data_IF_008400500701
#
_entry.id   IF_008400500701
#
_cell.length_a   1.000
_cell.length_b   1.000
_cell.length_c   1.000
_cell.angle_alpha   90.00
_cell.angle_beta   90.00
_cell.angle_gamma   90.00
#
_symmetry.space_group_name_H-M   'P 1'
#
loop_
_entity.id
_entity.type
_entity.pdbx_description
1 polymer ?
#
# COMPACT_ATOMS: atom_id res chain seq x y z
N UNK A 1 -8.85 -50.25 -19.43
CA UNK A 1 -8.24 -48.79 -19.13
C UNK A 1 -9.13 -47.49 -20.19
N UNK A 2 -9.47 -46.67 -19.46
CA UNK A 2 -10.36 -45.48 -19.22
C UNK A 2 -9.82 -44.44 -20.20
N UNK A 3 -10.57 -43.65 -20.84
CA UNK A 3 -10.22 -42.52 -21.82
C UNK A 3 -9.54 -41.70 -20.61
N UNK A 4 -9.68 -41.83 -19.49
CA UNK A 4 -9.09 -40.60 -18.26
C UNK A 4 -7.45 -41.25 -17.97
N UNK A 5 -7.48 -42.77 -18.03
CA UNK A 5 -6.24 -42.88 -17.58
C UNK A 5 -5.11 -42.88 -18.81
N UNK A 6 -5.51 -42.70 -20.12
CA UNK A 6 -4.59 -42.10 -21.20
C UNK A 6 -4.51 -40.91 -21.05
N UNK A 7 -5.36 -40.28 -20.57
CA UNK A 7 -4.59 -38.41 -20.40
C UNK A 7 -4.21 -38.34 -19.33
N UNK A 8 -4.22 -39.15 -18.11
CA UNK A 8 -3.37 -38.47 -16.73
C UNK A 8 -1.65 -38.97 -17.55
N UNK A 9 -1.83 -40.26 -18.48
CA UNK A 9 -0.39 -40.99 -18.50
C UNK A 9 -0.15 -39.90 -19.60
N UNK A 10 -0.44 -39.69 -20.53
CA UNK A 10 -0.11 -38.79 -21.50
C UNK A 10 0.22 -37.20 -20.88
N UNK A 11 -0.28 -36.60 -19.52
CA UNK A 11 0.03 -35.66 -18.95
C UNK A 11 1.27 -35.87 -18.16
N UNK A 12 1.36 -36.54 -18.00
CA UNK A 12 2.24 -37.40 -16.75
C UNK A 12 4.05 -37.06 -17.88
N UNK A 13 3.67 -37.70 -18.89
CA UNK A 13 5.04 -37.89 -19.89
C UNK A 13 5.32 -36.42 -20.14
N UNK A 14 4.09 -35.88 -20.49
CA UNK A 14 4.40 -34.28 -20.85
C UNK A 14 5.49 -33.47 -19.75
N UNK A 15 4.86 -34.03 -18.32
CA UNK A 15 5.44 -32.86 -17.31
C UNK A 15 6.80 -33.44 -17.17
N UNK A 16 7.31 -34.60 -17.33
CA UNK A 16 8.35 -35.12 -17.05
C UNK A 16 9.56 -34.76 -17.83
N UNK A 17 8.68 -34.65 -19.61
CA UNK A 17 9.27 -33.76 -20.73
C UNK A 17 9.84 -32.90 -20.50
N UNK A 18 8.79 -31.78 -19.84
CA UNK A 18 9.43 -30.66 -20.08
C UNK A 18 10.57 -30.26 -18.69
N UNK A 19 10.45 -31.11 -17.06
CA UNK A 19 11.23 -31.10 -16.52
C UNK A 19 12.57 -31.41 -17.13
N UNK A 20 12.55 -32.80 -18.07
CA UNK A 20 13.64 -33.02 -18.92
C UNK A 20 14.55 -31.94 -19.26
N UNK A 21 13.66 -30.49 -19.75
CA UNK A 21 14.25 -30.30 -20.89
C UNK A 21 14.60 -28.25 -20.19
N UNK A 22 13.71 -28.12 -19.44
CA UNK A 22 13.90 -26.82 -18.64
C UNK A 22 14.30 -26.65 -16.98
N UNK A 23 14.55 -28.04 -16.54
CA UNK A 23 14.83 -28.42 -15.02
C UNK A 23 13.70 -28.51 -14.19
N UNK A 24 14.30 -29.51 -13.13
CA UNK A 24 13.21 -29.65 -11.99
C UNK A 24 12.07 -28.69 -11.58
N UNK A 25 12.65 -27.58 -11.38
CA UNK A 25 11.92 -26.50 -11.13
C UNK A 25 10.83 -25.55 -11.76
N UNK A 26 10.79 -26.26 -13.02
CA UNK A 26 10.31 -25.55 -14.35
C UNK A 26 8.49 -26.07 -14.19
N UNK A 27 8.27 -26.75 -13.17
CA UNK A 27 6.77 -27.31 -13.18
C UNK A 27 6.73 -27.67 -11.89
N UNK A 28 6.34 -27.13 -11.06
CA UNK A 28 6.01 -27.21 -9.62
C UNK A 28 4.53 -27.41 -9.15
N UNK A 29 3.99 -28.61 -8.44
CA UNK A 29 2.72 -28.59 -7.76
C UNK A 29 2.65 -27.94 -6.12
N UNK A 30 1.41 -26.88 -6.87
CA UNK A 30 0.76 -26.14 -5.69
C UNK A 30 0.06 -26.94 -4.63
N UNK A 31 0.96 -26.90 -3.53
CA UNK A 31 -0.12 -27.17 -2.39
C UNK A 31 -0.69 -25.87 -1.85
N UNK A 32 -1.55 -25.86 -1.37
CA UNK A 32 -2.03 -25.08 -0.22
C UNK A 32 -1.46 -25.02 0.96
N UNK A 33 -0.67 -24.08 1.07
CA UNK A 33 0.27 -23.37 2.00
C UNK A 33 -0.30 -22.21 2.57
N UNK A 34 -0.60 -22.33 4.36
CA UNK A 34 -0.82 -20.87 5.07
C UNK A 34 0.37 -20.20 4.59
N UNK A 35 0.18 -19.40 4.33
CA UNK A 35 2.21 -18.65 3.57
C UNK A 35 1.33 -17.69 4.51
N UNK A 36 2.29 -17.41 5.19
CA UNK A 36 2.81 -16.21 6.17
C UNK A 36 2.91 -14.90 5.32
N UNK A 37 2.19 -14.27 5.23
CA UNK A 37 2.54 -12.72 4.07
C UNK A 37 3.31 -11.70 5.46
N UNK A 38 4.63 -11.81 5.32
CA UNK A 38 5.19 -10.34 5.99
C UNK A 38 4.50 -9.17 5.44
N UNK A 39 4.03 -8.33 6.64
CA UNK A 39 3.58 -7.02 6.79
C UNK A 39 3.73 -5.91 7.71
N UNK A 40 3.16 -4.85 7.65
CA UNK A 40 3.69 -3.74 8.43
C UNK A 40 2.41 -3.48 8.86
N UNK A 41 1.72 -3.56 10.32
CA UNK A 41 0.45 -3.45 10.90
C UNK A 41 0.15 -1.87 10.11
N UNK A 42 -1.09 -2.10 10.34
CA UNK A 42 -1.74 -0.25 9.88
C UNK A 42 -1.60 1.05 11.02
N UNK A 43 -1.63 0.21 12.45
CA UNK A 43 -2.01 0.91 14.12
C UNK A 43 -3.18 0.78 14.09
N UNK A 44 -4.20 0.27 13.15
CA UNK A 44 -5.54 0.08 13.65
C UNK A 44 -5.98 -1.10 13.15
N UNK A 45 -6.16 -2.12 14.50
CA UNK A 45 -6.68 -3.66 14.71
C UNK A 45 -7.48 -4.02 13.68
N UNK A 46 -9.09 -3.30 13.75
CA UNK A 46 -9.81 -3.36 12.35
C UNK A 46 -9.30 -3.46 11.16
N UNK A 47 -8.85 -2.62 11.13
CA UNK A 47 -8.04 -2.31 9.21
C UNK A 47 -7.40 -3.63 8.89
N UNK A 48 -5.93 -4.13 10.26
CA UNK A 48 -5.30 -5.43 10.05
C UNK A 48 -6.12 -6.33 10.28
N UNK A 49 -7.30 -6.61 10.69
CA UNK A 49 -8.06 -7.72 10.25
C UNK A 49 -8.82 -7.82 9.19
N UNK A 50 -9.14 -6.26 8.56
CA UNK A 50 -10.12 -6.24 7.33
C UNK A 50 -9.17 -6.99 6.20
N UNK A 51 -7.63 -6.64 6.19
CA UNK A 51 -6.49 -7.16 5.03
C UNK A 51 -6.34 -8.41 5.12
N UNK A 52 -6.71 -9.17 6.50
CA UNK A 52 -6.41 -10.84 6.60
C UNK A 52 -5.11 -11.03 7.05
N UNK A 53 -4.32 -9.92 6.60
CA UNK A 53 -3.08 -10.40 6.73
C UNK A 53 -2.44 -9.67 7.71
N UNK A 54 -2.90 -8.94 8.57
CA UNK A 54 -2.66 -8.29 9.54
C UNK A 54 -1.69 -6.74 9.07
N UNK A 55 -2.12 -6.49 7.87
CA UNK A 55 -2.10 -4.99 7.73
C UNK A 55 -1.53 -4.81 6.49
N UNK A 56 -0.32 -4.02 6.06
CA UNK A 56 0.06 -3.95 4.84
C UNK A 56 1.23 -4.40 3.87
N UNK A 57 0.98 -5.03 3.11
CA UNK A 57 1.91 -6.25 2.74
C UNK A 57 3.21 -6.30 2.63
N UNK A 58 4.52 -6.64 2.78
CA UNK A 58 5.95 -6.01 2.60
C UNK A 58 6.17 -6.82 1.35
N UNK A 59 7.22 -6.21 0.72
CA UNK A 59 8.17 -6.25 -0.96
C UNK A 59 6.50 -6.27 -1.87
N UNK A 60 5.96 -5.06 -1.59
CA UNK A 60 4.54 -4.85 -2.12
C UNK A 60 3.87 -3.91 -2.36
N UNK A 61 3.84 -3.23 -3.75
CA UNK A 61 3.13 -1.24 -3.58
C UNK A 61 1.65 -2.11 -3.20
N UNK A 62 1.48 -0.79 -2.30
CA UNK A 62 -0.30 -0.21 -1.94
C UNK A 62 -0.40 0.87 -1.94
N UNK A 63 -2.02 0.91 -2.22
CA UNK A 63 -2.24 2.64 -2.68
C UNK A 63 -3.85 2.68 -1.91
N UNK A 64 -3.07 4.52 -0.89
CA UNK A 64 -4.37 4.45 -0.59
C UNK A 64 -5.15 6.33 -1.36
N UNK A 65 -6.26 5.85 -1.34
CA UNK A 65 -6.54 7.39 -2.71
C UNK A 65 -8.23 8.07 -1.72
N UNK A 66 -8.06 9.32 -1.63
CA UNK A 66 -8.58 10.23 -0.75
C UNK A 66 -9.08 11.20 -1.50
N UNK A 67 -9.91 11.80 -1.07
CA UNK A 67 -10.53 13.39 -1.25
C UNK A 67 -9.79 13.86 0.33
N UNK A 68 -9.27 15.52 0.14
CA UNK A 68 -7.99 16.00 0.94
C UNK A 68 -8.83 16.18 2.36
N UNK A 69 -8.18 16.34 3.70
CA UNK A 69 -8.99 15.86 4.82
C UNK A 69 -9.76 14.91 5.06
N UNK A 70 -9.37 13.38 4.46
CA UNK A 70 -10.35 12.43 4.83
C UNK A 70 -9.27 11.82 5.64
N UNK A 71 -7.98 11.83 6.28
CA UNK A 71 -7.33 11.12 7.39
C UNK A 71 -6.06 10.55 6.84
N UNK A 72 -5.82 10.36 5.44
CA UNK A 72 -4.87 9.23 4.91
C UNK A 72 -3.45 9.56 4.81
N UNK A 73 -3.02 10.92 5.48
CA UNK A 73 -1.76 11.24 5.95
C UNK A 73 -1.87 10.84 7.09
N UNK A 74 -2.96 11.03 7.94
CA UNK A 74 -3.09 10.44 9.53
C UNK A 74 -2.37 8.84 9.89
N UNK A 75 -3.07 8.17 8.56
CA UNK A 75 -3.55 6.27 8.61
C UNK A 75 -1.88 6.42 8.16
N UNK A 76 -1.61 6.88 7.13
CA UNK A 76 -0.43 6.79 6.49
C UNK A 76 0.71 6.75 7.70
N UNK A 77 1.01 8.36 8.64
CA UNK A 77 2.03 8.22 9.71
C UNK A 77 1.84 7.07 10.71
N UNK A 78 0.50 6.44 10.90
CA UNK A 78 0.92 5.72 11.85
C UNK A 78 1.42 4.21 11.43
N UNK A 79 1.03 4.06 9.55
CA UNK A 79 1.70 2.88 9.32
C UNK A 79 3.39 3.40 9.29
N UNK A 80 4.11 4.28 9.01
CA UNK A 80 4.95 5.07 9.27
C UNK A 80 6.09 4.06 10.49
N UNK A 81 5.30 4.86 11.55
CA UNK A 81 5.49 4.62 12.84
C UNK A 81 5.61 3.30 13.63
N UNK A 82 4.75 2.54 12.83
CA UNK A 82 4.85 0.91 13.15
C UNK A 82 5.59 0.22 12.12
N UNK A 83 6.19 0.98 11.02
CA UNK A 83 7.47 0.64 10.30
C UNK A 83 8.45 0.79 10.61
N UNK A 84 8.82 1.90 11.34
CA UNK A 84 9.95 2.38 11.96
C UNK A 84 10.64 1.37 13.34
N UNK A 85 9.87 0.38 13.80
CA UNK A 85 10.38 -0.63 14.65
C UNK A 85 10.81 -1.47 14.07
N UNK A 86 10.87 -1.74 12.73
CA UNK A 86 12.04 -2.74 12.06
C UNK A 86 13.34 -1.85 10.91
N UNK A 87 13.03 -0.81 10.92
CA UNK A 87 14.09 -0.52 9.90
C UNK A 87 13.56 1.22 9.93
N UNK A 88 14.66 2.28 8.87
CA UNK A 88 14.51 3.22 8.34
C UNK A 88 13.08 3.38 7.59
N UNK A 89 12.21 4.70 7.86
CA UNK A 89 11.64 4.90 6.84
C UNK A 89 11.71 6.43 5.86
N UNK A 90 10.95 6.37 4.74
CA UNK A 90 11.22 7.71 3.60
C UNK A 90 10.12 7.79 3.57
N UNK A 91 9.48 9.16 3.51
CA UNK A 91 8.61 9.92 3.21
C UNK A 91 8.90 10.69 2.13
N UNK A 92 8.35 10.58 0.40
CA UNK A 92 8.69 11.80 -0.44
C UNK A 92 7.46 12.34 -0.61
N UNK A 93 7.34 13.45 -0.57
CA UNK A 93 6.35 14.59 -0.89
C UNK A 93 6.76 15.62 -1.73
N UNK A 94 5.78 15.37 -2.83
CA UNK A 94 5.64 15.80 -3.74
C UNK A 94 5.44 17.66 -3.74
N UNK A 95 4.12 17.60 -3.38
CA UNK A 95 3.62 19.00 -2.59
C UNK A 95 4.09 19.76 -1.32
N UNK A 96 4.87 19.19 -0.40
CA UNK A 96 5.82 19.83 0.30
C UNK A 96 4.74 20.58 1.46
N UNK A 97 3.85 19.08 2.01
CA UNK A 97 2.89 19.45 2.69
C UNK A 97 3.54 18.72 3.77
N UNK A 98 4.12 18.18 4.04
CA UNK A 98 4.75 17.79 5.24
C UNK A 98 4.71 18.03 6.60
N UNK A 99 3.90 17.42 7.88
CA UNK A 99 4.02 18.45 9.00
C UNK A 99 4.99 17.63 9.97
N UNK A 100 6.16 18.15 10.28
CA UNK A 100 6.64 17.15 11.19
C UNK A 100 6.23 16.89 12.65
N UNK A 101 5.66 18.14 13.17
CA UNK A 101 4.88 18.29 14.62
C UNK A 101 3.91 17.08 14.64
N UNK A 102 3.02 17.40 13.18
CA UNK A 102 2.08 16.28 13.37
C UNK A 102 2.58 15.00 13.51
N UNK A 103 3.27 14.07 12.79
CA UNK A 103 3.90 13.64 12.13
C UNK A 103 4.49 12.91 14.00
N UNK A 104 5.47 13.47 14.83
CA UNK A 104 6.07 13.09 15.75
C UNK A 104 4.57 13.25 16.94
N UNK A 105 3.27 14.02 16.80
CA UNK A 105 2.46 13.99 17.79
C UNK A 105 1.47 12.55 17.68
N UNK A 106 1.63 11.67 16.27
CA UNK A 106 1.49 10.29 15.66
C UNK A 106 2.08 9.29 16.37
N UNK A 107 3.43 9.66 16.81
CA UNK A 107 4.27 8.87 17.24
C UNK A 107 5.23 8.14 16.48
N UNK A 108 5.68 8.95 15.78
CA UNK A 108 6.57 8.80 14.28
C UNK A 108 7.98 9.47 14.94
N UNK A 109 8.96 8.21 14.85
CA UNK A 109 10.80 9.07 14.85
C UNK A 109 11.19 9.68 14.22
N UNK A 110 11.40 10.74 14.42
CA UNK A 110 11.78 11.80 13.26
C UNK A 110 13.09 11.35 13.15
N UNK A 111 14.08 11.16 14.28
CA UNK A 111 15.51 10.54 13.49
C UNK A 111 15.85 9.30 12.92
N UNK A 112 14.35 8.78 12.41
CA UNK A 112 14.28 7.98 11.79
C UNK A 112 13.17 7.38 10.71
N UNK A 113 13.25 8.95 10.00
CA UNK A 113 12.31 9.12 8.82
C UNK A 113 13.47 10.33 8.04
N UNK A 114 13.35 10.10 6.76
CA UNK A 114 13.68 10.56 5.53
C UNK A 114 12.84 11.61 5.03
N UNK A 115 12.32 12.62 5.17
CA UNK A 115 12.32 13.44 4.56
C UNK A 115 12.61 13.58 2.99
N UNK A 116 12.04 13.06 1.60
CA UNK A 116 12.68 13.96 0.49
C UNK A 116 11.90 14.48 -0.19
N UNK A 117 11.92 16.08 -0.46
CA UNK A 117 11.02 16.99 -0.86
C UNK A 117 11.74 17.13 -2.78
N UNK A 118 11.44 16.36 -3.66
CA UNK A 118 12.19 16.44 -5.20
C UNK A 118 11.40 17.86 -5.81
N UNK A 119 11.77 18.16 -6.33
CA UNK A 119 11.91 19.43 -7.09
C UNK A 119 11.03 19.21 -8.47
N UNK A 120 11.28 17.35 -8.57
CA UNK A 120 10.68 17.61 -10.25
C UNK A 120 9.84 15.82 -9.89
N UNK A 121 8.69 15.50 -10.29
CA UNK A 121 8.21 14.13 -10.85
C UNK A 121 9.19 13.04 -10.79
N UNK A 122 9.66 13.90 -11.69
CA UNK A 122 10.72 12.64 -12.32
C UNK A 122 11.67 12.08 -11.41
N UNK A 123 12.56 13.55 -10.94
CA UNK A 123 13.61 13.41 -9.90
C UNK A 123 12.82 12.37 -8.80
N UNK A 124 11.60 12.72 -8.05
CA UNK A 124 10.48 11.86 -6.85
C UNK A 124 10.91 10.18 -7.57
N UNK A 125 10.44 10.04 -8.96
CA UNK A 125 10.24 8.49 -9.18
C UNK A 125 12.10 7.54 -9.13
N UNK A 126 12.99 8.52 -9.36
CA UNK A 126 14.43 8.16 -9.58
C UNK A 126 15.15 7.62 -8.31
N UNK A 127 14.47 8.80 -7.84
CA UNK A 127 14.72 8.62 -5.89
C UNK A 127 14.28 7.65 -4.88
N UNK A 128 13.02 7.45 -5.61
CA UNK A 128 11.78 5.83 -4.87
C UNK A 128 12.85 4.75 -5.50
N UNK A 129 13.13 4.45 -7.05
CA UNK A 129 13.78 3.41 -7.52
C UNK A 129 14.82 3.32 -6.73
N UNK A 130 16.07 4.74 -6.33
CA UNK A 130 17.53 4.02 -6.04
C UNK A 130 16.79 3.27 -4.58
N UNK A 131 16.32 4.26 -3.46
CA UNK A 131 16.07 3.49 -2.44
C UNK A 131 15.32 2.36 -2.36
N UNK A 132 14.92 1.74 -3.29
CA UNK A 132 13.97 0.54 -2.76
C UNK A 132 14.42 -0.78 -3.83
N UNK A 133 16.31 0.02 -4.63
CA UNK A 133 17.30 -1.14 -5.10
C UNK A 133 17.80 -1.50 -4.11
N UNK A 134 18.34 -0.17 -3.02
CA UNK A 134 19.47 -0.20 -1.89
C UNK A 134 18.57 -1.36 -0.75
N UNK A 135 17.35 -1.37 -0.73
CA UNK A 135 16.73 -2.34 -0.04
C UNK A 135 16.48 -2.24 1.36
N UNK A 136 17.19 -1.25 2.29
CA UNK A 136 17.62 -1.10 3.45
C UNK A 136 16.41 -0.33 4.15
N UNK A 137 15.27 -0.03 3.71
CA UNK A 137 14.13 0.60 4.31
C UNK A 137 13.10 -0.06 4.45
N UNK A 138 12.41 0.19 5.48
CA UNK A 138 10.93 -0.45 5.92
C UNK A 138 9.67 0.00 5.23
N UNK A 139 9.67 1.13 5.15
CA UNK A 139 8.56 1.56 4.55
C UNK A 139 8.96 2.65 3.77
N UNK A 140 8.68 3.26 2.46
CA UNK A 140 8.74 4.15 1.47
C UNK A 140 6.92 4.60 1.18
N UNK A 141 6.83 5.74 1.62
CA UNK A 141 5.66 6.46 1.49
C UNK A 141 5.87 7.45 0.13
N UNK A 142 4.77 7.42 -0.76
CA UNK A 142 4.97 8.52 -1.69
C UNK A 142 3.58 9.13 -1.94
N UNK A 143 4.13 10.61 -1.84
CA UNK A 143 2.33 11.18 -1.49
C UNK A 143 2.54 12.43 -2.66
N UNK A 144 1.71 12.05 -3.15
CA UNK A 144 1.72 12.98 -4.59
C UNK A 144 -0.37 13.07 -5.00
N UNK A 145 -0.42 14.42 -5.33
CA UNK A 145 -1.86 14.89 -5.99
C UNK A 145 -2.07 14.18 -7.40
N UNK A 146 -3.59 13.79 -7.41
CA UNK A 146 -4.09 12.99 -8.16
C UNK A 146 -3.91 13.37 -9.82
N UNK A 147 -3.92 15.15 -9.57
CA UNK A 147 -3.83 15.98 -10.86
C UNK A 147 -2.09 15.86 -11.66
N UNK A 148 -1.17 15.00 -10.95
CA UNK A 148 0.18 14.73 -11.40
C UNK A 148 -0.07 13.37 -12.33
N UNK A 149 -1.01 12.60 -11.67
CA UNK A 149 -0.93 11.69 -11.84
C UNK A 149 -1.31 11.78 -13.10
N UNK A 150 -2.73 12.02 -13.45
CA UNK A 150 -3.65 12.54 -14.45
C UNK A 150 -2.82 12.90 -16.26
N UNK A 151 -2.07 13.57 -15.41
CA UNK A 151 -0.48 13.67 -16.82
C UNK A 151 -0.50 12.34 -17.72
N UNK A 152 -0.37 12.40 -18.78
CA UNK A 152 0.21 11.30 -19.82
C UNK A 152 1.87 10.73 -19.39
N UNK A 153 2.54 11.98 -19.88
CA UNK A 153 3.73 12.03 -19.34
C UNK A 153 4.30 11.62 -17.93
N UNK A 154 3.59 11.79 -16.85
CA UNK A 154 4.14 11.54 -15.19
C UNK A 154 3.28 9.73 -15.60
N UNK A 155 2.44 9.79 -15.73
CA UNK A 155 1.98 8.37 -16.01
C UNK A 155 2.61 6.78 -16.40
N UNK A 156 3.18 7.34 -17.56
CA UNK A 156 3.69 6.63 -18.32
C UNK A 156 5.28 6.47 -17.78
N UNK A 157 5.81 7.14 -16.76
CA UNK A 157 7.37 7.59 -16.25
C UNK A 157 7.22 6.87 -15.06
N UNK A 158 5.94 6.83 -14.66
CA UNK A 158 5.44 5.76 -12.99
C UNK A 158 5.23 4.49 -13.55
N UNK A 159 4.66 4.38 -14.85
CA UNK A 159 4.44 2.87 -15.28
C UNK A 159 5.78 2.01 -15.60
N UNK A 160 6.63 2.61 -16.31
CA UNK A 160 7.79 2.24 -16.67
C UNK A 160 8.75 2.04 -15.33
N UNK A 161 9.09 2.99 -14.41
CA UNK A 161 9.43 2.66 -13.28
C UNK A 161 9.23 1.29 -12.24
N UNK A 162 7.84 1.44 -11.87
CA UNK A 162 7.01 -0.05 -11.49
C UNK A 162 6.89 -0.81 -12.14
N UNK A 163 7.27 -1.32 -13.13
CA UNK A 163 7.06 -2.54 -13.82
C UNK A 163 8.94 -2.77 -13.52
N UNK A 164 9.76 -1.92 -13.28
CA UNK A 164 10.96 -2.51 -13.29
C UNK A 164 11.23 -2.79 -11.75
N UNK A 165 10.40 -1.87 -11.15
CA UNK A 165 10.84 -2.10 -9.74
C UNK A 165 9.81 -3.52 -8.91
N UNK A 166 8.73 -3.76 -9.62
CA UNK A 166 8.25 -4.72 -9.02
C UNK A 166 9.27 -6.38 -8.74
N UNK A 167 10.31 -6.91 -9.35
CA UNK A 167 10.74 -7.81 -9.08
C UNK A 167 11.69 -7.44 -8.03
N UNK A 168 12.59 -6.69 -8.10
CA UNK A 168 13.11 -5.93 -6.91
C UNK A 168 12.52 -5.46 -5.73
N UNK A 169 11.31 -4.91 -5.40
CA UNK A 169 10.94 -4.47 -4.28
C UNK A 169 10.08 -6.27 -3.83
N UNK A 170 9.64 -7.05 -4.78
CA UNK A 170 9.39 -8.39 -4.06
C UNK A 170 10.36 -9.43 -3.37
N UNK A 171 11.87 -8.51 -3.51
CA UNK A 171 13.00 -9.23 -2.73
C UNK A 171 13.26 -8.43 -1.55
N UNK A 172 12.44 -7.39 -1.16
CA UNK A 172 13.14 -6.69 -0.35
C UNK A 172 12.11 -6.61 0.99
N UNK A 173 12.09 -6.28 2.22
CA UNK A 173 11.13 -6.11 3.26
C UNK A 173 10.46 -4.58 2.92
N UNK A 174 10.88 -4.30 1.94
CA UNK A 174 10.24 -2.29 2.08
C UNK A 174 8.70 -2.51 1.23
N UNK A 175 7.85 -1.72 2.08
CA UNK A 175 6.58 -1.64 1.37
C UNK A 175 6.34 -0.27 1.10
N UNK A 176 6.13 -0.19 0.24
CA UNK A 176 5.85 1.16 -0.91
C UNK A 176 4.39 1.48 -0.98
N UNK A 177 4.07 2.60 -0.36
CA UNK A 177 2.84 3.31 -0.23
C UNK A 177 2.59 4.43 -1.10
N UNK A 178 1.24 4.67 -2.36
CA UNK A 178 1.33 5.61 -2.47
C UNK A 178 0.10 6.16 -1.85
N UNK A 179 0.19 7.48 -1.37
CA UNK A 179 -0.82 8.33 -0.80
C UNK A 179 -1.27 9.23 -2.29
N UNK A 180 -2.80 9.00 -2.14
CA UNK A 180 -3.22 9.94 -3.64
C UNK A 180 -4.17 10.76 -3.18
N UNK A 181 -4.34 12.04 -3.27
CA UNK A 181 -4.83 12.83 -3.41
C UNK A 181 -5.66 13.76 -4.15
N UNK A 182 -7.27 13.42 -4.02
CA UNK A 182 -7.58 14.01 -5.25
C UNK A 182 -8.07 15.50 -5.06
N UNK A 183 -8.24 15.88 -6.23
CA UNK A 183 -9.00 17.49 -5.98
C UNK A 183 -9.81 17.27 -5.19
N UNK A 184 -10.35 18.98 -4.88
CA UNK A 184 -11.42 18.98 -3.71
C UNK A 184 -13.02 18.86 -4.52
N UNK A 185 -12.67 19.07 -6.09
CA UNK A 185 -14.01 19.24 -6.43
C UNK A 185 -14.61 17.80 -7.48
N UNK A 186 -13.43 16.74 -7.47
CA UNK A 186 -13.46 15.00 -7.83
C UNK A 186 -14.47 14.71 -6.98
N UNK A 187 -15.62 14.54 -7.72
CA UNK A 187 -16.59 13.01 -7.09
C UNK A 187 -15.82 12.32 -6.59
N UNK A 188 -16.55 11.93 -5.53
CA UNK A 188 -15.83 10.94 -4.21
C UNK A 188 -15.79 9.58 -5.08
N UNK A 189 -14.73 8.93 -5.73
CA UNK A 189 -14.96 7.63 -6.10
C UNK A 189 -15.24 6.53 -5.68
N UNK A 190 -16.45 5.58 -6.70
CA UNK A 190 -16.81 4.63 -5.86
C UNK A 190 -15.88 3.58 -5.80
N UNK A 191 -16.05 3.10 -4.61
CA UNK A 191 -14.85 2.25 -3.98
C UNK A 191 -13.97 1.17 -5.18
N UNK A 192 -15.06 0.81 -6.47
CA UNK A 192 -14.81 -0.01 -7.64
C UNK A 192 -13.97 0.91 -9.12
N UNK A 193 -14.17 2.29 -8.72
CA UNK A 193 -13.54 2.44 -9.98
C UNK A 193 -12.32 3.06 -9.80
N UNK A 194 -11.73 2.38 -11.02
CA UNK A 194 -10.26 3.09 -11.36
C UNK A 194 -9.68 4.42 -11.20
N UNK A 195 -9.57 5.18 -10.21
CA UNK A 195 -8.82 6.47 -10.56
C UNK A 195 -7.74 6.33 -11.49
N UNK A 196 -6.83 5.68 -11.07
CA UNK A 196 -5.68 6.09 -11.95
C UNK A 196 -5.21 3.83 -12.00
N UNK A 197 -5.39 3.96 -13.56
CA UNK A 197 -4.88 2.52 -13.76
C UNK A 197 -3.63 1.77 -13.66
N UNK A 198 -2.12 2.95 -13.58
CA UNK A 198 -0.95 2.50 -13.59
C UNK A 198 -1.11 1.67 -12.05
N UNK A 199 -1.14 2.68 -10.89
CA UNK A 199 -1.12 1.93 -9.58
C UNK A 199 -2.77 0.74 -9.38
N UNK A 200 -3.34 1.27 -9.65
CA UNK A 200 -4.21 0.55 -9.33
C UNK A 200 -3.90 -1.21 -10.06
N UNK A 201 -2.92 -1.44 -11.57
CA UNK A 201 -2.50 -2.19 -11.90
C UNK A 201 -1.32 -3.08 -11.22
N UNK A 202 -0.16 -2.40 -10.46
CA UNK A 202 0.85 -2.59 -9.61
C UNK A 202 0.37 -2.67 -8.21
N UNK A 203 -0.83 -1.95 -7.46
CA UNK A 203 -0.96 -2.30 -6.34
C UNK A 203 -1.45 -3.61 -5.66
N UNK A 204 -0.59 -4.30 -4.93
CA UNK A 204 -1.26 -5.70 -4.13
C UNK A 204 -2.46 -5.34 -2.94
N UNK A 205 -2.28 -4.06 -2.66
CA UNK A 205 -3.62 -3.91 -1.97
C UNK A 205 -4.15 -1.59 -2.59
N UNK A 206 -5.39 -1.57 -1.85
CA UNK A 206 -5.75 -0.74 -2.47
C UNK A 206 -6.55 -0.54 -1.86
N UNK A 207 -6.62 1.15 -0.96
CA UNK A 207 -7.58 1.38 -0.12
C UNK A 207 -7.99 2.43 -0.49
N UNK A 208 -9.42 3.00 -0.56
CA UNK A 208 -10.18 4.33 -0.63
C UNK A 208 -10.90 4.40 0.40
N UNK A 209 -10.57 6.27 1.05
CA UNK A 209 -10.71 6.83 2.37
C UNK A 209 -11.35 7.77 2.35
N UNK A 210 -12.45 7.89 3.33
CA UNK A 210 -13.33 8.53 3.08
C UNK A 210 -14.05 9.09 4.42
N UNK A 211 -13.61 10.51 4.77
CA UNK A 211 -14.17 11.47 6.15
C UNK A 211 -15.72 11.34 6.27
N UNK A 212 -16.31 10.54 7.26
CA UNK A 212 -17.54 10.72 7.56
C UNK A 212 -17.88 12.01 8.14
N UNK A 213 -17.60 12.22 9.48
CA UNK A 213 -18.33 12.88 10.43
C UNK A 213 -17.03 13.23 11.25
N UNK A 214 -17.07 14.73 11.64
CA UNK A 214 -16.46 15.33 12.93
C UNK A 214 -17.08 14.71 14.19
N UNK A 215 -15.95 14.23 14.84
CA UNK A 215 -16.52 13.66 17.01
C UNK A 215 -16.16 14.98 17.95
N UNK A 216 -17.41 15.23 18.13
CA UNK A 216 -17.43 16.79 18.87
C UNK A 216 -17.09 16.10 20.24
N UNK A 217 -16.88 16.82 21.20
CA UNK A 217 -16.74 16.65 22.70
C UNK A 217 -17.71 18.13 23.19
N UNK A 218 -17.64 17.99 24.62
CA UNK A 218 -18.39 19.34 25.22
C UNK A 218 -18.53 20.15 24.72
N UNK A 219 -17.31 20.65 24.31
CA UNK A 219 -16.84 22.46 23.80
C UNK A 219 -15.72 22.44 22.59
N UNK A 220 -15.65 21.05 21.92
CA UNK A 220 -14.44 21.11 21.11
C UNK A 220 -14.34 19.37 20.11
N UNK A 221 -13.70 19.83 18.98
CA UNK A 221 -13.73 18.46 18.41
C UNK A 221 -12.65 17.92 19.20
N UNK A 222 -13.46 16.50 19.48
CA UNK A 222 -11.92 15.42 19.67
C UNK A 222 -11.78 14.44 18.16
N UNK A 223 -12.18 14.71 17.19
CA UNK A 223 -11.88 13.76 16.24
C UNK A 223 -12.90 14.18 15.19
N UNK A 224 -12.35 12.47 14.26
CA UNK A 224 -13.06 12.50 13.16
C UNK A 224 -13.57 10.81 12.78
N UNK A 225 -14.67 10.36 12.06
CA UNK A 225 -14.90 8.99 11.93
C UNK A 225 -14.07 9.06 10.42
N UNK A 226 -13.36 7.95 9.97
CA UNK A 226 -13.17 7.88 8.56
C UNK A 226 -13.39 6.61 7.98
N UNK A 227 -13.82 6.07 6.95
CA UNK A 227 -14.44 5.08 6.05
C UNK A 227 -13.28 4.11 5.46
N UNK A 228 -13.09 3.33 5.59
CA UNK A 228 -12.11 2.80 4.49
C UNK A 228 -12.74 1.92 3.36
N UNK A 229 -12.88 1.71 2.16
CA UNK A 229 -13.23 0.69 1.65
C UNK A 229 -11.69 0.06 0.87
N UNK A 230 -11.74 -1.32 1.13
CA UNK A 230 -10.68 -2.30 0.01
C UNK A 230 -11.37 -2.28 -1.20
N UNK A 231 -10.61 -1.81 -1.73
CA UNK A 231 -10.91 -1.69 -3.46
C UNK A 231 -10.25 -2.90 -4.13
N UNK A 232 -9.19 -3.12 -3.41
CA UNK A 232 -8.17 -4.51 -4.24
C UNK A 232 -7.63 -5.05 -2.93
N UNK A 233 -7.35 -6.19 -3.14
CA UNK A 233 -6.54 -6.57 -1.84
C UNK A 233 -6.44 -8.38 -2.59
N UNK A 234 -4.60 -8.67 -2.75
CA UNK A 234 -4.58 -9.82 -3.59
C UNK A 234 -4.39 -11.49 -2.46
N UNK A 235 -4.48 -10.97 -0.82
CA UNK A 235 -4.15 -11.86 -0.15
C UNK A 235 -5.20 -12.08 0.40
N UNK A 236 -6.36 -11.48 0.52
CA UNK A 236 -7.72 -11.89 1.10
C UNK A 236 -8.62 -11.35 0.60
N UNK A 237 -9.76 -11.82 0.69
CA UNK A 237 -10.92 -11.54 0.35
C UNK A 237 -11.46 -10.69 0.96
N UNK A 238 -12.13 -9.72 -0.34
CA UNK A 238 -12.85 -8.44 -0.32
C UNK A 238 -14.19 -8.41 0.69
N UNK A 239 -14.09 -7.96 2.06
CA UNK A 239 -14.99 -7.33 3.19
C UNK A 239 -15.69 -6.35 2.88
N UNK A 240 -16.44 -5.79 3.82
CA UNK A 240 -17.26 -4.71 3.89
C UNK A 240 -16.62 -3.52 4.52
N UNK A 241 -16.91 -2.11 4.15
CA UNK A 241 -16.12 -1.14 4.98
C UNK A 241 -15.56 -1.19 5.95
N UNK A 242 -14.64 -0.86 6.76
CA UNK A 242 -13.93 -0.47 7.80
C UNK A 242 -13.97 0.87 8.10
N UNK A 243 -14.60 1.01 9.49
CA UNK A 243 -14.77 2.37 9.98
C UNK A 243 -13.91 2.49 11.60
N UNK A 244 -13.03 3.80 10.87
CA UNK A 244 -11.77 3.84 12.14
C UNK A 244 -12.78 5.32 12.83
N UNK A 245 -12.03 5.90 13.68
CA UNK A 245 -12.11 6.81 14.73
C UNK A 245 -10.42 7.28 15.20
N UNK A 246 -10.42 8.68 14.58
CA UNK A 246 -9.34 9.64 14.19
C UNK A 246 -9.05 10.34 15.64
N UNK A 247 -8.74 10.35 16.34
CA UNK A 247 -8.56 11.54 17.53
C UNK A 247 -7.43 12.58 16.81
N UNK A 248 -7.99 13.54 17.35
CA UNK A 248 -7.22 14.89 17.13
C UNK A 248 -5.80 15.20 18.19
N UNK A 249 -4.61 15.07 17.82
CA UNK A 249 -3.66 14.55 18.51
C UNK A 249 -3.90 15.50 20.11
N UNK A 250 -3.47 13.91 20.90
CA UNK A 250 -3.37 14.25 22.34
C UNK A 250 -4.48 13.29 23.20
N UNK A 251 -4.90 12.80 22.85
CA UNK A 251 -5.72 11.88 23.48
C UNK A 251 -5.83 10.26 23.57
N UNK A 252 -5.92 9.57 23.96
CA UNK A 252 -5.07 7.63 23.47
C UNK A 252 -6.23 7.47 22.63
N UNK A 253 -6.19 6.74 21.64
CA UNK A 253 -6.78 6.38 20.30
C UNK A 253 -7.16 4.63 20.94
N UNK A 254 -7.22 3.97 22.43
CA UNK A 254 -7.67 3.38 22.72
C UNK A 254 -9.09 3.24 22.62
N UNK A 255 -9.70 2.61 22.03
CA UNK A 255 -11.12 2.50 21.66
C UNK A 255 -11.12 0.81 22.56
N UNK A 256 -11.84 0.82 23.57
CA UNK A 256 -12.76 0.20 24.28
C UNK A 256 -14.10 -0.53 23.45
#
# INVERSE_FOLDING_TARGET
>A
MTADDDKKRRLEMTVEAIRATHGQMAIRRLRPRKQIIPHISTGFPVLDQALGIGGLPRGQMSEMVSIPSSGTATIALNIVAQAQAEGLAIYLDIDQNFDPTYAAQLGVDLDRLLLVEPNTWREGCAIMRDFILEGQISILVFDTPAHVLGQPRYARTLSTTLDRLATPLSKTSCTLLFLITLLPDTPQPAPDQAIHSVLAHHAAVRLVVYRMRWLFGRRDIRGYGAKIYIAKNKFAPIGGPVTLTIGLAGEDGNGR
#
